data_IF_876679970080
#
_entry.id   IF_876679970080
#
_cell.length_a   1.000
_cell.length_b   1.000
_cell.length_c   1.000
_cell.angle_alpha   90.00
_cell.angle_beta   90.00
_cell.angle_gamma   90.00
#
_symmetry.space_group_name_H-M   'P 1'
#
loop_
_entity.id
_entity.type
_entity.pdbx_description
1 polymer ?
#
# COMPACT_ATOMS: atom_id res chain seq x y z
N UNK A 1 -1.05 5.75 -9.20
CA UNK A 1 -2.34 6.21 -8.34
C UNK A 1 -2.36 5.77 -7.01
N UNK A 2 -1.93 4.75 -6.41
CA UNK A 2 -1.89 4.35 -5.20
C UNK A 2 -1.41 5.87 -4.07
N UNK A 3 0.17 5.77 -4.95
CA UNK A 3 0.41 7.15 -4.24
C UNK A 3 -0.57 8.05 -3.93
N UNK A 4 -1.21 8.88 -4.59
CA UNK A 4 -2.27 10.10 -4.25
C UNK A 4 -3.10 9.65 -3.72
N UNK A 5 -3.67 8.50 -3.46
CA UNK A 5 -4.98 7.89 -3.01
C UNK A 5 -4.41 7.96 -1.17
N UNK A 6 -3.25 7.46 -1.11
CA UNK A 6 -2.28 7.44 -0.03
C UNK A 6 -2.30 8.99 0.95
N UNK A 7 -1.72 9.74 0.07
CA UNK A 7 -1.77 10.92 0.61
C UNK A 7 -2.79 11.81 0.78
N UNK A 8 -3.72 11.74 -0.39
CA UNK A 8 -5.28 12.18 -0.03
C UNK A 8 -6.08 11.85 0.95
N UNK A 9 -5.94 10.94 1.77
CA UNK A 9 -6.38 9.93 2.93
C UNK A 9 -6.31 10.61 3.95
N UNK A 10 -4.45 10.28 3.87
CA UNK A 10 -3.49 10.65 5.22
C UNK A 10 -3.13 11.75 5.43
N UNK A 11 -3.71 12.74 4.72
CA UNK A 11 -3.57 14.07 4.57
C UNK A 11 -2.13 14.41 5.19
N UNK A 12 -1.29 13.54 4.29
CA UNK A 12 0.29 13.84 4.16
C UNK A 12 0.73 13.90 3.10
N UNK A 13 2.02 14.24 2.63
CA UNK A 13 2.85 14.37 0.76
C UNK A 13 4.32 13.28 1.65
N UNK A 14 4.44 12.38 0.45
CA UNK A 14 5.23 11.61 0.71
C UNK A 14 7.17 11.99 -0.21
N UNK A 15 8.19 12.39 1.00
CA UNK A 15 9.15 12.86 0.13
C UNK A 15 9.62 11.40 -1.16
N UNK A 16 9.40 10.28 -0.45
CA UNK A 16 9.79 9.12 -1.40
C UNK A 16 8.19 7.76 -1.28
N UNK A 17 8.97 7.12 -2.02
CA UNK A 17 7.40 5.84 -2.21
C UNK A 17 8.01 5.18 -2.71
N UNK A 18 8.82 4.22 -2.18
CA UNK A 18 9.25 2.83 -2.65
C UNK A 18 8.44 1.92 -1.70
N UNK A 19 8.38 0.86 -2.52
CA UNK A 19 7.71 -0.25 -2.19
C UNK A 19 8.87 -1.21 -1.75
N UNK A 20 9.24 -1.99 -0.35
CA UNK A 20 11.03 -2.41 -0.20
C UNK A 20 10.17 -4.06 -0.19
N UNK A 21 8.90 -4.69 0.48
CA UNK A 21 8.27 -6.11 1.08
C UNK A 21 6.99 -5.74 0.40
N UNK A 22 6.32 -6.87 -0.64
CA UNK A 22 5.00 -7.35 -0.91
C UNK A 22 4.68 -8.89 -0.19
N UNK A 23 3.23 -8.75 0.02
CA UNK A 23 2.40 -9.95 0.63
C UNK A 23 1.12 -9.94 -0.68
N UNK A 24 0.88 -11.42 -0.93
CA UNK A 24 -0.52 -11.48 -1.82
C UNK A 24 -1.36 -12.14 -1.15
N UNK A 25 -2.86 -11.87 -1.30
CA UNK A 25 -4.47 -12.92 -1.07
C UNK A 25 -4.88 -12.98 -2.21
N UNK A 26 -5.30 -14.17 -3.01
CA UNK A 26 -6.47 -14.01 -4.06
C UNK A 26 -7.47 -13.76 -3.35
N UNK A 27 -8.19 -12.87 -4.41
CA UNK A 27 -9.64 -13.14 -3.81
C UNK A 27 -10.34 -13.44 -5.46
N UNK A 28 -11.50 -12.13 -5.40
CA UNK A 28 -12.08 -11.61 -6.52
C UNK A 28 -10.99 -10.88 -7.05
N UNK A 29 -10.34 -11.23 -7.91
CA UNK A 29 -9.09 -10.31 -7.46
C UNK A 29 -7.86 -10.27 -7.16
N UNK A 30 -6.97 -9.89 -6.79
CA UNK A 30 -5.91 -9.66 -5.92
C UNK A 30 -5.56 -8.48 -4.67
N UNK A 31 -5.16 -8.98 -3.67
CA UNK A 31 -5.32 -7.88 -2.29
C UNK A 31 -3.56 -7.98 -2.34
N UNK A 32 -3.26 -6.84 -2.54
CA UNK A 32 -1.69 -6.50 -1.97
C UNK A 32 -1.51 -6.37 -0.77
N UNK A 33 -0.57 -6.77 0.13
CA UNK A 33 -0.13 -6.36 1.29
C UNK A 33 1.33 -5.62 1.07
N UNK A 34 1.71 -4.29 1.08
CA UNK A 34 2.83 -3.43 0.56
C UNK A 34 3.72 -2.88 1.85
N UNK A 35 4.64 -3.14 1.97
CA UNK A 35 5.31 -2.12 2.35
C UNK A 35 6.07 -0.98 1.80
N UNK A 36 5.83 -0.10 2.54
CA UNK A 36 6.54 1.29 1.65
C UNK A 36 7.07 2.35 1.81
N UNK A 37 8.36 2.57 2.04
CA UNK A 37 9.11 3.93 2.25
C UNK A 37 8.69 4.63 1.95
N UNK A 38 8.30 6.05 3.02
CA UNK A 38 7.82 7.19 2.21
C UNK A 38 8.07 8.55 2.85
N UNK A 39 9.36 7.96 3.79
CA UNK A 39 10.49 9.46 4.31
C UNK A 39 11.59 7.82 4.64
N UNK A 40 12.91 9.16 4.87
CA UNK A 40 14.00 8.35 5.60
C UNK A 40 13.70 7.25 6.32
N UNK A 41 13.27 7.00 7.33
CA UNK A 41 13.08 6.13 8.55
C UNK A 41 11.51 6.09 8.75
N UNK A 42 10.53 6.28 7.92
CA UNK A 42 9.08 6.21 8.23
C UNK A 42 8.78 5.20 6.81
N UNK A 43 7.74 4.43 7.32
CA UNK A 43 7.30 3.24 6.65
C UNK A 43 5.75 3.50 6.71
N UNK A 44 5.32 3.09 5.74
CA UNK A 44 3.53 2.50 5.89
C UNK A 44 3.11 1.29 4.79
N UNK A 45 2.18 0.72 5.89
CA UNK A 45 1.77 -0.66 5.07
C UNK A 45 0.54 -0.52 4.40
N UNK A 46 0.47 -0.83 3.19
CA UNK A 46 -0.57 -0.61 2.55
C UNK A 46 -1.43 -1.82 1.79
N UNK A 47 -3.12 -1.74 2.19
CA UNK A 47 -3.76 -2.93 1.59
C UNK A 47 -4.17 -1.86 0.14
N UNK A 48 -3.82 -2.97 -0.77
CA UNK A 48 -4.32 -2.23 -2.03
C UNK A 48 -4.69 -3.48 -2.90
N UNK A 49 -6.38 -3.32 -3.38
CA UNK A 49 -6.85 -3.87 -4.26
C UNK A 49 -6.77 -3.98 -5.91
N UNK A 50 -6.44 -4.65 -6.28
CA UNK A 50 -5.93 -5.01 -7.60
C UNK A 50 -7.56 -5.67 -8.50
N UNK A 51 -8.38 -5.19 -9.02
CA UNK A 51 -9.52 -5.77 -9.59
C UNK A 51 -8.96 -6.88 -10.18
N UNK A 52 -9.69 -7.82 -10.93
CA UNK A 52 -9.69 -8.88 -12.16
C UNK A 52 -9.13 -8.40 -13.44
N UNK A 53 -8.64 -9.16 -14.17
CA UNK A 53 -7.62 -8.30 -15.83
C UNK A 53 -9.46 -7.58 -16.52
N UNK A 54 -10.51 -8.60 -16.37
CA UNK A 54 -11.49 -7.63 -17.61
C UNK A 54 -12.32 -6.53 -16.92
N UNK A 55 -11.99 -6.62 -15.69
CA UNK A 55 -12.68 -5.20 -15.39
C UNK A 55 -12.18 -4.00 -15.72
N UNK A 56 -10.64 -3.70 -16.02
CA UNK A 56 -9.96 -2.62 -16.51
C UNK A 56 -10.09 -1.22 -15.75
N UNK A 57 -9.95 -1.80 -14.36
CA UNK A 57 -10.32 -0.70 -13.22
C UNK A 57 -8.66 -0.56 -12.59
N UNK A 58 -7.99 0.28 -12.24
CA UNK A 58 -6.73 0.32 -11.63
C UNK A 58 -6.73 0.21 -10.35
N UNK A 59 -5.45 0.10 -9.66
CA UNK A 59 -5.54 -0.52 -7.95
C UNK A 59 -6.17 0.21 -7.02
N UNK A 60 -7.03 0.03 -6.12
CA UNK A 60 -7.56 1.10 -5.67
C UNK A 60 -6.93 0.90 -4.25
N UNK A 61 -6.54 1.83 -3.11
CA UNK A 61 -6.03 1.90 -1.83
C UNK A 61 -7.61 1.47 -1.04
N UNK A 62 -7.09 0.24 -0.49
CA UNK A 62 -8.50 -0.24 0.40
C UNK A 62 -8.25 -0.15 1.72
N UNK A 63 -6.93 -0.18 2.32
CA UNK A 63 -7.03 0.50 4.00
C UNK A 63 -5.03 0.58 3.55
N UNK A 64 -4.75 0.96 5.21
CA UNK A 64 -3.35 1.68 5.53
C UNK A 64 -2.94 1.48 7.18
N UNK A 65 -1.84 1.36 7.31
CA UNK A 65 -1.63 1.92 8.36
C UNK A 65 0.37 2.79 8.25
N UNK A 66 0.62 3.43 9.05
CA UNK A 66 0.99 4.62 9.06
C UNK A 66 2.23 3.96 10.19
N UNK A 67 3.21 4.96 10.46
CA UNK A 67 4.07 5.12 11.58
C UNK A 67 4.70 3.74 11.97
N UNK A 68 5.08 3.33 10.84
CA UNK A 68 6.05 1.99 10.76
C UNK A 68 7.46 1.94 10.45
N UNK A 69 8.14 1.04 10.75
CA UNK A 69 9.55 1.12 10.52
C UNK A 69 9.70 0.09 9.49
N UNK A 70 10.78 0.04 9.27
CA UNK A 70 11.76 -0.92 8.08
C UNK A 70 11.46 -2.44 8.45
N UNK A 71 11.86 -2.54 10.21
CA UNK A 71 12.02 -4.00 10.61
C UNK A 71 10.36 -4.96 10.98
N UNK A 72 9.55 -3.28 11.21
CA UNK A 72 8.26 -4.06 11.74
C UNK A 72 7.31 -5.09 10.50
N UNK A 73 7.03 -6.51 10.76
CA UNK A 73 6.46 -6.91 9.99
C UNK A 73 5.58 -7.26 8.72
N UNK A 74 5.51 -7.44 8.04
CA UNK A 74 4.01 -7.23 6.57
C UNK A 74 3.07 -8.47 7.08
N UNK A 75 2.25 -7.73 7.77
CA UNK A 75 1.38 -8.76 8.29
C UNK A 75 -0.15 -8.35 7.68
N UNK A 76 -1.43 -9.37 7.34
CA UNK A 76 -2.58 -8.96 7.34
C UNK A 76 -2.97 -8.24 8.17
N UNK A 77 -3.70 -7.33 7.86
CA UNK A 77 -4.84 -6.29 8.36
C UNK A 77 -5.98 -6.00 7.76
#
# INVERSE_FOLDING_TARGET
>A
QVKSQFESRANTNCHVFTAIEYRTQVVAGIMYFIKVQVANDDYVHLKVFQSLPHENQGPSLAAFQTGKTRDDPLTYF
#
